data_IF_866281198374
#
_entry.id   IF_866281198374
#
_cell.length_a   1.000
_cell.length_b   1.000
_cell.length_c   1.000
_cell.angle_alpha   90.00
_cell.angle_beta   90.00
_cell.angle_gamma   90.00
#
_symmetry.space_group_name_H-M   'P 1'
#
loop_
_entity.id
_entity.type
_entity.pdbx_description
1 polymer ?
#
# COMPACT_ATOMS: atom_id res chain seq x y z
N UNK A 1 28.40 -42.15 72.33
CA UNK A 1 29.08 -42.47 70.94
C UNK A 1 28.10 -41.57 70.24
N UNK A 2 29.05 -40.58 69.12
CA UNK A 2 28.09 -40.22 68.29
C UNK A 2 28.95 -39.90 67.06
N UNK A 3 28.30 -40.48 66.09
CA UNK A 3 28.66 -40.55 64.58
C UNK A 3 28.56 -39.45 64.01
N UNK A 4 29.59 -38.71 63.60
CA UNK A 4 29.26 -37.45 62.80
C UNK A 4 28.67 -37.83 60.91
N UNK A 5 28.06 -38.04 60.74
CA UNK A 5 27.52 -37.68 59.35
C UNK A 5 28.13 -36.75 58.60
N UNK A 6 29.25 -37.10 57.35
CA UNK A 6 29.38 -36.18 56.54
C UNK A 6 28.64 -36.01 55.25
N UNK A 7 27.93 -35.11 55.09
CA UNK A 7 27.26 -34.51 54.19
C UNK A 7 28.68 -34.27 53.42
N UNK A 8 28.69 -35.26 52.14
CA UNK A 8 29.20 -34.18 50.73
C UNK A 8 28.14 -33.81 49.85
N UNK A 9 28.70 -32.27 50.08
CA UNK A 9 27.53 -31.51 48.86
C UNK A 9 28.53 -31.41 47.84
N UNK A 10 28.03 -32.70 46.66
CA UNK A 10 28.83 -32.67 45.72
C UNK A 10 28.62 -31.35 44.48
N UNK A 11 29.93 -30.43 44.30
CA UNK A 11 29.95 -29.64 43.65
C UNK A 11 29.57 -29.81 42.35
N UNK A 12 28.63 -28.57 41.97
CA UNK A 12 28.28 -29.13 40.87
C UNK A 12 29.01 -28.64 39.52
N UNK A 13 30.17 -28.71 39.37
CA UNK A 13 30.87 -28.67 38.25
C UNK A 13 30.22 -27.83 36.99
N UNK A 14 30.17 -26.48 36.93
CA UNK A 14 29.40 -25.84 36.41
C UNK A 14 30.69 -26.14 35.30
N UNK A 15 30.59 -26.62 33.87
CA UNK A 15 31.33 -26.88 33.15
C UNK A 15 31.35 -25.72 32.26
N UNK A 16 32.64 -25.09 31.78
CA UNK A 16 32.67 -23.93 31.43
C UNK A 16 32.74 -24.38 29.97
N UNK A 17 32.07 -23.51 28.99
CA UNK A 17 32.05 -23.64 27.71
C UNK A 17 33.18 -23.89 26.84
N UNK A 18 33.01 -25.15 26.10
CA UNK A 18 34.44 -25.70 25.52
C UNK A 18 34.74 -24.70 24.43
N UNK A 19 35.59 -24.25 24.11
CA UNK A 19 35.58 -23.65 22.75
C UNK A 19 35.17 -23.34 21.80
N UNK A 20 34.90 -25.02 21.70
CA UNK A 20 34.06 -24.99 20.54
C UNK A 20 32.67 -24.80 20.14
N UNK A 21 32.32 -25.07 21.47
CA UNK A 21 31.11 -24.73 21.81
C UNK A 21 30.62 -22.70 21.30
N UNK A 22 31.59 -22.08 22.27
CA UNK A 22 31.49 -20.60 22.10
C UNK A 22 31.47 -20.30 20.53
N UNK A 23 32.80 -20.10 19.94
CA UNK A 23 33.08 -20.39 18.19
C UNK A 23 31.27 -20.82 18.02
N UNK A 24 31.04 -22.22 17.92
CA UNK A 24 29.88 -22.15 17.22
C UNK A 24 28.61 -21.47 17.18
N UNK A 25 28.56 -20.84 18.68
CA UNK A 25 27.51 -19.79 18.83
C UNK A 25 27.82 -19.08 18.64
N UNK A 26 28.90 -18.25 18.08
CA UNK A 26 29.47 -17.04 17.29
C UNK A 26 29.24 -17.18 15.71
N UNK A 27 29.37 -18.37 15.80
CA UNK A 27 28.97 -18.32 13.98
C UNK A 27 27.54 -18.77 13.71
N UNK A 28 26.58 -19.17 14.56
CA UNK A 28 25.56 -19.05 14.67
C UNK A 28 24.94 -17.15 14.64
N UNK A 29 25.71 -16.72 15.49
CA UNK A 29 25.00 -15.29 15.79
C UNK A 29 25.15 -14.21 14.12
N UNK A 30 26.37 -14.84 13.47
CA UNK A 30 26.76 -13.74 12.65
C UNK A 30 26.03 -14.30 11.24
N UNK A 31 25.80 -15.69 11.34
CA UNK A 31 24.91 -16.22 10.34
C UNK A 31 23.02 -15.70 10.53
N UNK A 32 22.82 -15.38 11.97
CA UNK A 32 21.81 -14.82 12.13
C UNK A 32 21.63 -12.92 11.82
N UNK A 33 23.00 -12.51 12.09
CA UNK A 33 22.70 -10.62 11.87
C UNK A 33 23.27 -10.56 10.08
N UNK A 34 23.43 -11.20 9.46
CA UNK A 34 23.90 -11.43 8.02
C UNK A 34 22.19 -11.89 6.96
N UNK A 35 21.50 -13.24 7.49
CA UNK A 35 20.58 -13.05 7.53
C UNK A 35 19.60 -12.18 7.58
N UNK A 36 19.40 -11.51 8.81
CA UNK A 36 18.66 -10.20 8.76
C UNK A 36 18.78 -9.21 8.43
N UNK A 37 20.07 -8.67 8.24
CA UNK A 37 20.13 -7.59 7.04
C UNK A 37 20.33 -7.81 5.66
N UNK A 38 20.12 -9.04 4.84
CA UNK A 38 20.07 -9.73 3.96
C UNK A 38 18.67 -9.39 3.54
N UNK A 39 18.00 -10.08 4.73
CA UNK A 39 16.14 -10.29 4.28
C UNK A 39 15.62 -8.21 4.52
N UNK A 40 15.98 -7.78 5.39
CA UNK A 40 16.05 -6.30 5.18
C UNK A 40 16.08 -5.50 4.03
N UNK A 41 17.16 -5.49 3.68
CA UNK A 41 17.70 -5.42 2.58
C UNK A 41 16.92 -5.40 1.40
N UNK A 42 16.33 -6.91 1.76
CA UNK A 42 15.48 -7.41 0.21
C UNK A 42 14.24 -7.02 0.61
N UNK A 43 13.51 -6.88 1.49
CA UNK A 43 11.93 -6.08 2.05
C UNK A 43 12.06 -4.91 1.67
N UNK A 44 13.39 -4.22 2.04
CA UNK A 44 13.17 -2.71 1.84
C UNK A 44 13.21 -2.02 0.56
N UNK A 45 13.84 -2.58 -0.87
CA UNK A 45 14.31 -2.59 -1.81
C UNK A 45 13.25 -3.46 -2.78
N UNK A 46 12.54 -4.36 -2.59
CA UNK A 46 11.27 -4.81 -3.30
C UNK A 46 10.17 -5.04 -2.85
N UNK A 47 9.55 -4.65 -1.38
CA UNK A 47 8.57 -4.74 -0.97
C UNK A 47 7.76 -2.98 -1.31
N UNK A 48 8.69 -1.98 -0.72
CA UNK A 48 8.41 -0.30 -0.71
C UNK A 48 8.97 0.01 -1.63
N UNK A 49 8.60 1.01 -2.51
CA UNK A 49 9.02 1.70 -3.27
C UNK A 49 8.16 3.29 -3.03
N UNK A 50 9.38 3.86 -3.32
CA UNK A 50 9.40 5.81 -3.12
C UNK A 50 8.73 5.95 -4.30
N UNK A 51 7.79 6.71 -4.38
CA UNK A 51 7.50 7.69 -5.76
C UNK A 51 6.84 9.22 -5.55
N UNK A 52 7.51 10.08 -6.32
CA UNK A 52 7.28 11.34 -6.31
C UNK A 52 5.40 11.61 -6.91
N UNK A 53 5.09 12.08 -5.99
CA UNK A 53 3.00 12.82 -6.50
C UNK A 53 3.55 14.22 -7.41
N UNK A 54 3.11 13.76 -8.51
CA UNK A 54 2.91 14.59 -10.16
C UNK A 54 1.75 14.76 -9.93
N UNK A 55 1.43 16.75 -9.77
CA UNK A 55 0.16 17.53 -10.44
C UNK A 55 -0.64 17.20 -9.12
N UNK A 56 -1.77 17.85 -9.35
CA UNK A 56 -2.40 18.29 -8.21
C UNK A 56 -3.68 17.29 -7.82
N UNK A 57 -3.75 16.02 -8.53
CA UNK A 57 -5.22 15.18 -8.97
C UNK A 57 -5.23 14.53 -7.59
N UNK A 58 -4.57 14.61 -6.65
CA UNK A 58 -4.47 13.97 -5.38
C UNK A 58 -4.95 14.96 -4.37
N UNK A 59 -5.16 15.98 -4.33
CA UNK A 59 -5.03 17.02 -3.60
C UNK A 59 -6.68 17.66 -2.73
N UNK A 60 -6.61 17.10 -1.63
CA UNK A 60 -5.48 17.60 -0.81
C UNK A 60 -5.16 16.37 0.12
N UNK A 61 -5.54 15.02 -0.38
CA UNK A 61 -4.94 14.14 0.32
C UNK A 61 -3.34 14.23 0.07
N UNK A 62 -3.07 14.07 -0.93
CA UNK A 62 -1.91 14.37 -1.72
C UNK A 62 -1.39 15.23 -2.34
N UNK A 63 -0.24 16.52 -2.35
CA UNK A 63 -0.21 17.88 -2.18
C UNK A 63 1.33 17.08 -3.36
N UNK A 64 1.26 18.37 -4.24
CA UNK A 64 2.04 18.29 -5.41
C UNK A 64 3.54 18.09 -4.91
N UNK A 65 4.81 16.98 -5.50
CA UNK A 65 5.77 16.70 -4.57
C UNK A 65 6.35 16.27 -3.12
N UNK A 66 5.40 15.79 -2.72
CA UNK A 66 5.21 14.88 -1.87
C UNK A 66 5.90 13.41 -2.04
N UNK A 67 6.52 13.58 -1.22
CA UNK A 67 7.16 11.67 -1.54
C UNK A 67 6.11 10.16 -1.08
N UNK A 68 5.34 9.96 -1.70
CA UNK A 68 4.74 8.14 -1.15
C UNK A 68 5.47 7.14 -1.35
N UNK A 69 5.15 6.30 0.05
CA UNK A 69 5.72 5.06 0.40
C UNK A 69 4.37 3.98 -0.21
N UNK A 70 4.87 3.27 -1.17
CA UNK A 70 4.14 2.19 -1.74
C UNK A 70 4.35 0.97 -1.83
N UNK A 71 3.47 0.45 -1.14
CA UNK A 71 3.70 -1.23 -1.10
C UNK A 71 2.90 -2.12 -1.93
N UNK A 72 4.03 -2.48 -2.69
CA UNK A 72 3.82 -3.67 -3.82
C UNK A 72 3.44 -4.39 -3.42
N UNK A 73 3.55 -5.74 -2.38
CA UNK A 73 3.40 -6.86 -2.31
C UNK A 73 1.60 -6.66 -1.87
N UNK A 74 1.34 -6.23 -1.26
CA UNK A 74 -0.49 -5.93 -0.48
C UNK A 74 -1.00 -6.43 -1.80
N UNK A 75 -0.99 -5.95 -3.14
CA UNK A 75 -1.41 -6.10 -4.20
C UNK A 75 -1.29 -8.18 -4.90
N UNK A 76 -0.03 -8.54 -4.20
CA UNK A 76 0.33 -9.90 -4.74
C UNK A 76 -0.75 -10.79 -3.91
N UNK A 77 -0.95 -10.64 -2.75
CA UNK A 77 -2.10 -10.94 -1.74
C UNK A 77 -3.01 -10.99 -1.43
N UNK A 78 -3.54 -9.73 -2.40
CA UNK A 78 -5.03 -9.13 -2.01
C UNK A 78 -5.77 -8.78 -3.34
N UNK A 79 -7.06 -8.08 -3.31
CA UNK A 79 -7.13 -7.20 -4.65
C UNK A 79 -7.55 -5.88 -4.00
N UNK A 80 -7.08 -4.88 -4.87
CA UNK A 80 -7.39 -3.69 -4.04
C UNK A 80 -9.29 -3.23 -3.90
N UNK A 81 -8.83 -2.84 -2.85
CA UNK A 81 -10.21 -2.68 -2.10
C UNK A 81 -10.98 -0.80 -2.67
N UNK A 82 -12.31 -0.64 -2.41
CA UNK A 82 -13.01 0.57 -2.86
C UNK A 82 -12.14 1.53 -1.30
N UNK A 83 -11.23 2.83 -1.62
CA UNK A 83 -10.98 3.59 -1.45
C UNK A 83 -9.92 3.34 -1.44
N UNK A 84 -9.25 2.43 -1.50
CA UNK A 84 -7.46 2.65 -1.47
C UNK A 84 -6.63 3.59 -2.38
N UNK A 85 -6.01 4.04 -2.14
CA UNK A 85 -5.35 5.09 -2.89
C UNK A 85 -3.70 3.68 -3.77
N UNK A 86 -4.03 3.67 -4.99
CA UNK A 86 -3.02 3.05 -5.89
C UNK A 86 -2.11 4.10 -6.55
N UNK A 87 -1.15 3.71 -7.03
CA UNK A 87 0.05 3.44 -7.87
C UNK A 87 -0.17 2.73 -9.20
N UNK A 88 -0.16 3.35 -10.81
CA UNK A 88 -0.40 2.57 -11.48
C UNK A 88 0.35 2.89 -12.13
N UNK A 89 0.57 2.21 -13.39
CA UNK A 89 1.35 2.82 -14.84
C UNK A 89 0.53 2.23 -16.02
N UNK A 90 0.25 3.33 -16.56
CA UNK A 90 -1.14 3.13 -17.85
C UNK A 90 -0.19 2.41 -19.20
N UNK A 91 -0.39 1.09 -20.09
CA UNK A 91 0.16 0.89 -20.55
C UNK A 91 0.28 1.23 -21.50
N UNK A 92 -0.81 2.51 -22.33
CA UNK A 92 -0.93 2.91 -23.72
C UNK A 92 -0.28 4.23 -23.73
N UNK A 93 0.23 4.58 -23.09
CA UNK A 93 1.47 6.07 -22.99
C UNK A 93 2.89 5.88 -23.32
N UNK A 94 3.22 6.05 -24.50
CA UNK A 94 4.90 6.50 -24.73
C UNK A 94 5.94 6.69 -23.74
N UNK A 95 5.10 7.45 -22.79
CA UNK A 95 5.64 8.00 -21.83
C UNK A 95 5.09 7.94 -20.24
N UNK A 96 5.06 6.44 -19.83
CA UNK A 96 4.44 5.90 -19.29
C UNK A 96 5.02 7.29 -17.08
N UNK A 97 4.39 7.67 -17.00
CA UNK A 97 4.43 8.17 -15.58
C UNK A 97 3.72 6.99 -14.50
N UNK A 98 3.84 7.19 -13.37
CA UNK A 98 3.11 6.62 -12.38
C UNK A 98 2.10 7.57 -11.67
N UNK A 99 0.81 6.94 -12.09
CA UNK A 99 -0.61 7.84 -12.15
C UNK A 99 -0.69 7.40 -10.30
N UNK A 100 -0.84 8.42 -9.67
CA UNK A 100 -1.69 8.14 -8.59
C UNK A 100 -3.12 8.35 -8.54
N UNK A 101 -4.79 7.40 -8.09
CA UNK A 101 -5.40 7.92 -8.35
C UNK A 101 -6.33 6.93 -7.17
N UNK A 102 -7.29 7.37 -6.54
CA UNK A 102 -7.93 6.61 -5.15
C UNK A 102 -9.38 5.25 -5.94
N UNK A 103 -9.30 4.16 -5.89
CA UNK A 103 -10.04 3.21 -6.50
C UNK A 103 -11.72 3.63 -6.24
N UNK A 104 -12.17 3.76 -7.20
CA UNK A 104 -14.17 4.01 -6.85
C UNK A 104 -15.02 2.97 -7.07
N UNK A 105 -14.54 2.60 -8.12
CA UNK A 105 -15.20 0.99 -8.62
C UNK A 105 -14.52 0.06 -8.28
N UNK A 106 -14.76 -1.01 -8.65
CA UNK A 106 -14.51 -2.61 -8.44
C UNK A 106 -15.02 -3.51 -9.31
N UNK A 107 -13.95 -4.69 -9.69
CA UNK A 107 -14.64 -5.56 -10.93
C UNK A 107 -15.59 -5.91 -10.80
N UNK A 108 -16.39 -6.05 -11.93
CA UNK A 108 -17.99 -6.56 -11.99
C UNK A 108 -19.03 -5.29 -11.86
N UNK A 109 -18.31 -4.41 -10.96
CA UNK A 109 -19.64 -3.21 -10.52
C UNK A 109 -19.90 -2.28 -12.10
N UNK A 110 -20.85 -0.89 -11.57
CA UNK A 110 -21.35 -0.40 -12.70
C UNK A 110 -21.44 1.28 -12.44
N UNK A 111 -20.79 1.84 -12.60
CA UNK A 111 -20.44 3.20 -11.56
C UNK A 111 -20.98 3.89 -13.02
N UNK A 112 -21.64 5.11 -12.11
CA UNK A 112 -22.25 6.16 -12.78
C UNK A 112 -22.41 7.35 -11.76
N UNK A 113 -21.99 8.41 -12.32
CA UNK A 113 -22.08 9.72 -12.20
C UNK A 113 -23.46 10.41 -12.41
N UNK A 114 -23.95 11.30 -11.67
CA UNK A 114 -24.85 11.66 -11.96
C UNK A 114 -25.50 13.00 -11.00
N UNK A 115 -25.43 14.07 -11.62
CA UNK A 115 -25.78 15.21 -10.91
C UNK A 115 -24.63 15.63 -9.62
N UNK A 116 -23.35 15.28 -9.90
CA UNK A 116 -22.06 15.14 -9.18
C UNK A 116 -22.27 13.97 -7.79
N UNK A 117 -23.14 13.01 -7.91
CA UNK A 117 -23.05 12.40 -7.37
C UNK A 117 -22.83 10.53 -7.64
N UNK A 118 -21.46 9.68 -7.09
CA UNK A 118 -21.27 8.69 -7.69
C UNK A 118 -22.08 7.80 -7.13
N UNK A 119 -22.70 6.49 -8.07
CA UNK A 119 -23.31 5.01 -7.77
C UNK A 119 -22.49 4.01 -8.16
N UNK A 120 -23.04 3.06 -7.25
CA UNK A 120 -22.15 2.04 -7.57
C UNK A 120 -23.40 1.09 -7.73
N UNK A 121 -23.67 0.29 -8.59
CA UNK A 121 -24.67 -0.77 -9.19
C UNK A 121 -26.15 0.35 -8.58
N UNK A 122 -26.59 1.19 -9.03
CA UNK A 122 -27.06 2.15 -8.58
C UNK A 122 -27.87 2.87 -7.52
N UNK A 123 -27.08 2.06 -6.01
CA UNK A 123 -26.40 2.76 -5.61
C UNK A 123 -26.08 4.29 -4.91
N UNK A 124 -26.19 5.38 -4.16
CA UNK A 124 -25.19 6.01 -4.15
C UNK A 124 -24.34 5.90 -2.82
N UNK A 125 -22.76 6.67 -3.45
CA UNK A 125 -21.95 5.85 -2.69
C UNK A 125 -21.19 6.72 -1.80
N UNK A 126 -21.24 6.20 -0.41
CA UNK A 126 -20.70 7.19 0.75
C UNK A 126 -19.25 7.60 0.67
N UNK A 127 -18.99 8.55 0.09
CA UNK A 127 -17.88 8.66 0.39
C UNK A 127 -16.51 8.91 1.68
N UNK A 128 -15.54 8.35 1.38
CA UNK A 128 -14.85 8.33 2.99
C UNK A 128 -13.93 10.07 3.33
N UNK A 129 -13.59 9.91 1.83
CA UNK A 129 -12.90 11.96 1.50
C UNK A 129 -13.93 12.45 1.77
N UNK A 130 -13.60 13.72 1.97
CA UNK A 130 -13.77 14.89 1.52
C UNK A 130 -13.51 15.25 0.20
N UNK A 131 -14.43 15.45 -0.78
CA UNK A 131 -13.85 15.73 -1.78
C UNK A 131 -15.31 17.02 -2.81
N UNK A 132 -14.91 18.01 -3.43
CA UNK A 132 -15.34 18.44 -3.94
C UNK A 132 -16.76 17.85 -4.78
N UNK A 133 -18.21 18.93 -5.20
CA UNK A 133 -18.79 18.09 -6.35
C UNK A 133 -18.32 17.87 -7.64
N UNK A 134 -18.45 16.86 -8.23
CA UNK A 134 -18.41 16.46 -9.49
C UNK A 134 -19.02 17.01 -10.51
N UNK A 135 -18.27 18.66 -11.51
CA UNK A 135 -18.71 18.76 -12.14
C UNK A 135 -18.93 17.92 -13.32
N UNK A 136 -17.96 17.45 -14.07
CA UNK A 136 -18.01 16.70 -14.98
C UNK A 136 -17.79 15.16 -14.84
N UNK A 137 -19.15 14.31 -15.23
CA UNK A 137 -19.28 12.93 -14.86
C UNK A 137 -18.68 12.45 -15.63
N UNK A 138 -18.18 12.87 -17.34
CA UNK A 138 -17.20 12.41 -18.10
C UNK A 138 -18.60 10.88 -18.96
N UNK A 139 -17.34 10.34 -19.23
CA UNK A 139 -18.39 8.40 -19.83
C UNK A 139 -19.28 8.12 -18.46
N UNK A 140 -18.74 8.24 -17.31
CA UNK A 140 -19.33 7.88 -16.54
C UNK A 140 -21.15 8.05 -15.85
N UNK A 141 -21.55 9.46 -17.02
CA UNK A 141 -22.92 9.80 -17.29
C UNK A 141 -23.54 8.54 -17.62
N UNK A 142 -23.40 7.87 -18.21
CA UNK A 142 -24.41 7.04 -18.98
C UNK A 142 -24.03 5.66 -18.12
N UNK A 143 -22.79 5.48 -17.73
CA UNK A 143 -22.69 4.65 -16.49
C UNK A 143 -21.52 3.57 -17.50
N UNK A 144 -20.40 2.82 -16.75
CA UNK A 144 -19.48 2.17 -17.07
C UNK A 144 -19.51 1.06 -16.32
N UNK A 145 -19.67 -0.24 -16.79
CA UNK A 145 -19.82 -1.86 -16.23
C UNK A 145 -18.48 -2.28 -16.45
N UNK A 146 -17.78 -2.25 -15.52
CA UNK A 146 -16.10 -2.88 -15.12
C UNK A 146 -15.85 -4.30 -15.73
N UNK A 147 -15.25 -4.43 -16.09
CA UNK A 147 -15.10 -5.77 -16.37
C UNK A 147 -13.83 -6.92 -14.87
N UNK A 148 -14.13 -8.30 -15.46
CA UNK A 148 -13.84 -8.83 -13.75
C UNK A 148 -12.37 -8.15 -13.33
N UNK A 149 -10.78 -7.58 -14.01
CA UNK A 149 -10.00 -7.06 -13.87
C UNK A 149 -10.32 -5.60 -13.86
N UNK A 150 -11.00 -4.57 -14.46
CA UNK A 150 -11.18 -3.75 -14.12
C UNK A 150 -11.34 -2.86 -12.91
N UNK A 151 -10.56 -1.42 -12.85
CA UNK A 151 -10.97 -0.72 -11.72
C UNK A 151 -11.09 0.71 -12.25
N UNK A 152 -12.25 1.03 -11.77
CA UNK A 152 -12.55 2.84 -11.80
C UNK A 152 -12.17 3.49 -10.95
N UNK A 153 -11.14 4.55 -11.49
CA UNK A 153 -10.74 5.55 -10.31
C UNK A 153 -11.19 7.00 -10.29
N UNK A 154 -10.77 7.73 -9.74
CA UNK A 154 -10.47 9.03 -8.97
C UNK A 154 -9.21 9.82 -8.81
N UNK A 155 -9.22 10.87 -8.99
CA UNK A 155 -8.35 11.88 -8.27
C UNK A 155 -9.58 12.43 -7.15
N UNK A 156 -8.40 12.60 -6.17
CA UNK A 156 -9.28 13.41 -5.30
C UNK A 156 -9.83 14.99 -5.18
N UNK A 157 -8.75 15.25 -5.78
CA UNK A 157 -9.29 16.80 -6.67
C UNK A 157 -9.69 16.69 -8.06
N UNK A 158 -11.46 16.31 -7.38
CA UNK A 158 -12.76 16.12 -8.53
C UNK A 158 -12.45 16.68 -10.42
N UNK A 159 -12.04 17.74 -10.04
CA UNK A 159 -12.73 19.15 -10.98
C UNK A 159 -11.32 19.60 -11.47
N UNK A 160 -10.27 19.18 -11.23
CA UNK A 160 -8.62 19.25 -12.01
C UNK A 160 -7.82 17.86 -11.94
N UNK A 161 -8.82 16.62 -12.24
CA UNK A 161 -8.00 15.57 -12.35
C UNK A 161 -8.49 14.77 -13.70
N UNK A 162 -7.28 14.37 -14.65
CA UNK A 162 -7.17 13.14 -15.50
C UNK A 162 -7.57 11.77 -14.61
N UNK A 163 -8.53 11.13 -15.23
CA UNK A 163 -8.76 10.10 -14.27
C UNK A 163 -10.06 9.04 -15.44
N UNK A 164 -10.51 7.78 -14.53
CA UNK A 164 -11.22 6.65 -15.44
C UNK A 164 -12.82 7.41 -16.16
N UNK A 165 -12.79 8.82 -15.87
CA UNK A 165 -13.95 9.48 -16.16
C UNK A 165 -13.54 9.65 -17.87
N UNK A 166 -11.96 9.96 -18.28
CA UNK A 166 -12.17 10.55 -19.29
C UNK A 166 -11.45 8.98 -20.19
N UNK A 167 -11.75 9.16 -21.59
CA UNK A 167 -11.44 8.03 -22.70
C UNK A 167 -9.41 8.00 -22.47
N UNK A 168 -8.72 9.33 -22.70
CA UNK A 168 -7.46 9.11 -22.45
C UNK A 168 -6.89 8.14 -20.99
N UNK A 169 -7.39 8.24 -20.04
CA UNK A 169 -7.25 7.13 -19.20
C UNK A 169 -7.80 5.85 -19.18
N UNK A 170 -9.50 5.79 -19.00
CA UNK A 170 -10.18 4.85 -19.14
C UNK A 170 -9.92 3.67 -17.98
N UNK A 171 -10.55 2.49 -17.77
CA UNK A 171 -10.47 1.92 -16.68
C UNK A 171 -8.88 1.27 -16.48
N UNK A 172 -8.54 1.33 -15.04
CA UNK A 172 -7.41 0.81 -15.03
C UNK A 172 -7.29 -1.01 -14.64
N UNK A 173 -6.64 -1.31 -15.21
CA UNK A 173 -5.86 -2.73 -15.35
C UNK A 173 -5.59 -3.36 -14.14
N UNK A 174 -5.77 -4.45 -13.78
CA UNK A 174 -5.35 -4.74 -11.95
C UNK A 174 -3.96 -5.48 -12.51
N UNK A 175 -3.51 -5.51 -13.58
CA UNK A 175 -1.78 -5.66 -13.88
C UNK A 175 -1.02 -4.29 -13.93
N UNK A 176 -1.39 -3.21 -14.36
CA UNK A 176 -0.92 -2.00 -14.30
C UNK A 176 -0.81 -1.60 -12.83
N UNK A 177 -1.40 -1.63 -12.17
CA UNK A 177 -1.21 -1.18 -10.25
C UNK A 177 -0.11 -1.81 -10.23
N UNK A 178 0.58 -0.79 -9.56
CA UNK A 178 1.89 -1.39 -9.22
C UNK A 178 2.07 -1.93 -7.53
N UNK A 179 1.03 -0.63 -6.79
CA UNK A 179 0.90 -1.02 -5.73
C UNK A 179 -0.19 -0.61 -4.80
N UNK A 180 -0.18 -0.45 -3.59
CA UNK A 180 -1.26 0.28 -2.46
C UNK A 180 -0.04 1.58 -2.12
N UNK A 181 -0.12 3.26 -2.13
CA UNK A 181 0.26 3.81 -1.45
C UNK A 181 -0.20 4.17 0.17
N UNK A 182 0.71 3.53 0.90
CA UNK A 182 0.36 3.57 2.31
C UNK A 182 0.84 4.79 3.27
N UNK A 183 1.81 5.38 3.23
CA UNK A 183 2.22 6.88 3.67
C UNK A 183 2.74 7.61 3.02
N UNK A 184 3.03 9.05 3.46
CA UNK A 184 3.69 10.15 2.78
C UNK A 184 4.84 9.74 3.82
N UNK A 185 6.31 10.34 3.56
CA UNK A 185 7.36 10.36 3.48
C UNK A 185 7.88 11.38 4.77
N UNK A 186 7.04 12.90 4.51
CA UNK A 186 7.47 13.67 5.10
C UNK A 186 6.35 14.59 4.61
N UNK A 187 5.33 15.18 5.78
CA UNK A 187 5.78 14.50 7.57
C UNK A 187 5.24 13.00 6.91
N UNK A 188 5.63 11.92 7.86
CA UNK A 188 5.06 10.82 7.95
C UNK A 188 3.81 10.48 8.80
N UNK A 189 3.00 10.53 7.65
CA UNK A 189 1.09 10.17 7.70
C UNK A 189 0.84 8.89 6.51
N UNK A 190 -0.24 7.99 7.71
CA UNK A 190 -0.70 7.24 6.45
C UNK A 190 -1.74 7.82 5.65
N UNK A 191 -1.45 7.17 4.80
CA UNK A 191 -2.34 7.72 3.58
C UNK A 191 -3.71 7.61 3.68
N UNK A 192 -4.32 6.20 4.45
CA UNK A 192 -5.85 6.00 4.72
C UNK A 192 -6.44 7.21 5.64
N UNK A 193 -5.57 7.69 6.79
CA UNK A 193 -6.01 8.76 7.82
C UNK A 193 -6.14 10.13 6.91
N UNK A 194 -5.65 10.51 5.82
CA UNK A 194 -5.85 11.68 5.31
C UNK A 194 -6.97 11.95 4.83
N UNK A 195 -7.46 13.31 4.85
CA UNK A 195 -8.52 13.57 3.97
C UNK A 195 -9.86 12.59 4.44
N UNK A 196 -10.66 12.38 5.58
CA UNK A 196 -11.75 11.77 5.95
C UNK A 196 -12.70 13.07 6.13
N UNK A 197 -13.68 12.38 5.51
CA UNK A 197 -14.72 12.78 5.75
C UNK A 197 -15.48 12.65 7.00
N UNK A 198 -16.30 13.45 7.31
CA UNK A 198 -16.45 13.67 8.99
C UNK A 198 -17.84 12.33 8.99
#
# INVERSE_FOLDING_TARGET
MARKAYFHKKARIETTPTAKKIIKEIVIWLLLIVLTITASYFITTNVFVKTAVAGVSMEPTLMEGQVVIVNKIEYYLKSPKRNDVIVYKQSNREHSYYEIKRVIGLPGETVKIKNGIIYINDEALKEKVKTETIENAGLAEEGIKLDDNEYFVLGDNRNDSEDSRFASVGNVLRNEILGKAVATEKPFTLVDSLNLAD
#
